data_IF_483140120493
#
_entry.id   IF_483140120493
#
_cell.length_a   1.000
_cell.length_b   1.000
_cell.length_c   1.000
_cell.angle_alpha   90.00
_cell.angle_beta   90.00
_cell.angle_gamma   90.00
#
_symmetry.space_group_name_H-M   'P 1'
#
loop_
_entity.id
_entity.type
_entity.pdbx_description
1 polymer ?
#
# COMPACT_ATOMS: atom_id res chain seq x y z
N UNK A 1 -16.76 12.23 -6.30
CA UNK A 1 -17.08 10.66 -6.60
C UNK A 1 -16.18 10.31 -7.48
N UNK A 2 -15.25 8.78 -7.04
CA UNK A 2 -13.74 8.91 -8.04
C UNK A 2 -14.67 7.60 -8.37
N UNK A 3 -14.17 6.91 -9.71
CA UNK A 3 -14.47 5.90 -10.26
C UNK A 3 -13.19 5.01 -10.33
N UNK A 4 -13.23 3.97 -9.73
CA UNK A 4 -11.53 3.18 -9.24
C UNK A 4 -12.49 2.16 -9.95
N UNK A 5 -11.81 1.40 -11.22
CA UNK A 5 -11.94 -0.19 -11.38
C UNK A 5 -11.21 -1.22 -10.35
N UNK A 6 -11.59 -2.37 -10.21
CA UNK A 6 -11.13 -3.36 -9.44
C UNK A 6 -10.25 -4.21 -10.96
N UNK A 7 -8.94 -4.26 -10.30
CA UNK A 7 -7.87 -4.87 -10.53
C UNK A 7 -7.94 -6.23 -10.13
N UNK A 8 -7.98 -7.38 -10.83
CA UNK A 8 -7.49 -8.87 -10.58
C UNK A 8 -6.08 -9.26 -10.41
N UNK A 9 -5.83 -9.58 -9.32
CA UNK A 9 -4.63 -9.84 -8.44
C UNK A 9 -4.67 -11.37 -8.11
N UNK A 10 -3.37 -12.05 -9.39
CA UNK A 10 -3.55 -13.20 -9.65
C UNK A 10 -2.84 -13.67 -8.23
N UNK A 11 -2.56 -13.31 -6.90
CA UNK A 11 -1.50 -13.96 -5.44
C UNK A 11 -2.64 -14.25 -4.62
N UNK A 12 -2.51 -15.32 -4.08
CA UNK A 12 -3.38 -16.30 -3.06
C UNK A 12 -4.20 -15.15 -2.20
N UNK A 13 -5.49 -15.09 -2.45
CA UNK A 13 -7.16 -14.92 -1.68
C UNK A 13 -6.63 -13.72 -0.87
N UNK A 14 -6.33 -12.83 -1.52
CA UNK A 14 -6.18 -11.66 -0.49
C UNK A 14 -6.95 -10.47 -1.20
N UNK A 15 -7.74 -9.86 -0.68
CA UNK A 15 -8.45 -8.15 -0.56
C UNK A 15 -7.60 -7.03 -0.47
N UNK A 16 -6.87 -7.13 -1.72
CA UNK A 16 -6.47 -5.75 -2.32
C UNK A 16 -7.41 -5.00 -2.73
N UNK A 17 -7.22 -3.89 -2.01
CA UNK A 17 -7.58 -2.26 -2.97
C UNK A 17 -7.31 -1.91 -4.51
N UNK A 18 -7.20 -1.34 -5.05
CA UNK A 18 -6.22 -1.16 -6.46
C UNK A 18 -5.07 0.07 -5.80
N UNK A 19 -4.25 0.20 -6.15
CA UNK A 19 -3.25 1.44 -6.14
C UNK A 19 -3.88 2.73 -6.49
N UNK A 20 -4.82 2.78 -7.36
CA UNK A 20 -5.50 3.70 -7.81
C UNK A 20 -6.23 4.21 -6.91
N UNK A 21 -6.85 3.30 -6.22
CA UNK A 21 -8.04 4.05 -4.69
C UNK A 21 -6.69 4.53 -3.84
N UNK A 22 -5.63 4.05 -3.37
CA UNK A 22 -4.89 4.79 -2.40
C UNK A 22 -4.36 5.83 -2.94
N UNK A 23 -3.65 6.27 -3.89
CA UNK A 23 -2.97 7.54 -4.58
C UNK A 23 -3.40 8.69 -4.09
N UNK A 24 -4.94 8.80 -4.30
CA UNK A 24 -6.02 10.22 -4.06
C UNK A 24 -5.89 10.42 -2.86
N UNK A 25 -5.94 9.37 -1.75
CA UNK A 25 -6.22 9.75 -0.30
C UNK A 25 -4.82 9.74 0.07
N UNK A 26 -4.00 9.33 -0.07
CA UNK A 26 -2.77 9.45 0.06
C UNK A 26 -2.72 11.11 -0.60
N UNK A 27 -2.09 11.40 -1.77
CA UNK A 27 -2.46 12.88 -2.00
C UNK A 27 -3.03 14.17 -1.04
N UNK A 28 -4.55 13.87 -1.24
CA UNK A 28 -5.61 14.65 -0.71
C UNK A 28 -5.06 14.67 1.47
N UNK A 29 -4.30 13.66 1.99
CA UNK A 29 -4.33 13.46 3.24
C UNK A 29 -2.79 13.40 3.69
N UNK A 30 -1.58 13.49 2.53
CA UNK A 30 -0.45 13.56 3.07
C UNK A 30 0.39 14.69 2.66
N UNK A 31 0.90 15.61 3.48
CA UNK A 31 1.98 16.45 2.77
C UNK A 31 3.46 15.32 2.26
N UNK A 32 3.90 15.58 1.10
CA UNK A 32 5.19 15.38 1.06
C UNK A 32 6.36 15.45 1.56
N UNK A 33 6.72 14.33 2.10
CA UNK A 33 7.74 13.55 2.74
C UNK A 33 6.83 13.63 3.99
N UNK A 34 5.45 13.38 4.20
CA UNK A 34 4.63 12.87 5.40
C UNK A 34 4.68 11.42 5.69
N UNK A 35 3.98 11.11 6.83
CA UNK A 35 4.10 9.84 6.98
C UNK A 35 2.68 8.94 7.01
N UNK A 36 1.98 7.91 6.42
CA UNK A 36 0.88 7.81 6.49
C UNK A 36 0.96 6.52 7.54
N UNK A 37 -0.01 6.12 8.18
CA UNK A 37 -0.78 4.93 9.18
C UNK A 37 -1.35 4.07 8.16
N UNK A 38 -1.47 3.09 8.10
CA UNK A 38 -1.77 1.93 7.44
C UNK A 38 -2.41 0.85 8.86
N UNK A 39 -3.58 0.82 10.26
CA UNK A 39 -3.17 -0.35 10.67
C UNK A 39 -4.33 -1.33 10.39
N UNK A 40 -3.99 -1.81 9.74
CA UNK A 40 -4.71 -2.85 8.49
C UNK A 40 -4.20 -3.18 7.40
N UNK A 41 -2.64 -3.20 7.46
CA UNK A 41 -2.11 -2.98 6.34
C UNK A 41 -2.19 -4.16 5.47
N UNK A 42 -2.49 -5.25 5.50
CA UNK A 42 -3.19 -6.62 4.79
C UNK A 42 -1.25 -6.92 3.93
N UNK A 43 -2.14 -7.18 2.61
CA UNK A 43 -0.89 -6.92 1.50
C UNK A 43 0.41 -5.93 1.60
N UNK A 44 -0.22 -4.56 2.42
CA UNK A 44 0.72 -3.41 2.20
C UNK A 44 0.84 -2.83 0.88
N UNK A 45 -0.57 -2.49 0.39
CA UNK A 45 -0.88 -1.37 -0.87
C UNK A 45 -0.70 0.05 -0.72
N UNK A 46 -0.54 0.22 0.67
CA UNK A 46 -0.54 1.90 0.92
C UNK A 46 0.82 1.98 1.15
N UNK A 47 1.85 0.91 2.05
CA UNK A 47 2.84 1.65 2.22
C UNK A 47 3.94 1.67 0.64
N UNK A 48 3.47 0.85 -0.40
CA UNK A 48 3.95 1.12 -1.80
C UNK A 48 3.72 2.44 -2.26
N UNK A 49 1.80 2.74 -2.24
CA UNK A 49 1.73 3.64 -2.88
C UNK A 49 2.93 4.92 -2.04
N UNK A 50 2.49 4.61 -0.51
CA UNK A 50 3.10 6.00 0.37
C UNK A 50 4.71 5.71 -0.36
N UNK A 51 5.09 4.50 -0.75
CA UNK A 51 6.68 4.94 -0.40
C UNK A 51 7.16 5.39 -2.24
N UNK A 52 6.14 4.94 -3.27
CA UNK A 52 6.05 5.39 -4.45
C UNK A 52 6.09 7.15 -4.79
N UNK A 53 5.32 7.59 -3.70
CA UNK A 53 5.10 8.82 -4.02
C UNK A 53 5.62 9.88 -3.13
N UNK A 54 6.68 9.15 -2.49
CA UNK A 54 7.91 9.63 -1.77
C UNK A 54 7.27 10.09 0.08
N UNK A 55 6.30 9.20 0.69
CA UNK A 55 6.08 9.44 1.89
C UNK A 55 6.68 8.25 2.87
N UNK A 56 6.65 8.66 3.86
CA UNK A 56 7.30 7.32 4.91
C UNK A 56 5.51 6.76 5.47
N UNK A 57 5.81 5.75 5.73
CA UNK A 57 4.74 4.94 6.29
C UNK A 57 4.64 4.52 7.48
N UNK A 58 3.82 3.74 8.72
CA UNK A 58 3.74 2.69 9.36
C UNK A 58 2.63 2.14 8.99
N UNK A 59 2.82 0.63 8.94
CA UNK A 59 1.85 -0.24 9.23
C UNK A 59 1.47 -1.16 10.01
N UNK A 60 0.02 -1.64 10.35
CA UNK A 60 0.11 -3.14 11.05
C UNK A 60 -0.43 -4.38 10.79
N UNK A 61 -0.18 -5.43 10.79
CA UNK A 61 -0.78 -6.80 10.68
C UNK A 61 -0.67 -7.54 11.45
N UNK A 62 -1.73 -8.31 11.90
CA UNK A 62 -1.89 -9.18 12.96
C UNK A 62 -1.32 -10.60 12.23
N UNK A 63 -1.89 -10.82 10.73
CA UNK A 63 -1.59 -12.37 10.40
C UNK A 63 -0.39 -12.57 9.89
N UNK A 64 0.24 -13.16 10.46
CA UNK A 64 1.54 -13.37 10.24
C UNK A 64 2.40 -14.21 8.63
N UNK A 65 1.14 -14.96 8.02
CA UNK A 65 1.35 -15.10 6.64
C UNK A 65 1.91 -13.74 5.86
N UNK A 66 1.67 -12.63 5.77
CA UNK A 66 1.78 -11.13 5.54
C UNK A 66 3.47 -10.84 5.54
N UNK A 67 3.75 -11.27 6.85
CA UNK A 67 5.00 -10.58 6.82
C UNK A 67 6.18 -11.12 6.12
N UNK A 68 6.52 -12.21 5.53
CA UNK A 68 7.54 -12.22 4.27
C UNK A 68 6.96 -11.12 3.40
N UNK A 69 5.59 -11.27 2.95
CA UNK A 69 5.06 -10.30 1.87
C UNK A 69 5.82 -8.76 2.02
N UNK A 70 5.55 -8.17 3.38
CA UNK A 70 6.32 -7.46 3.82
C UNK A 70 7.34 -6.53 3.83
N UNK A 71 8.50 -8.04 4.18
CA UNK A 71 9.52 -8.01 4.05
C UNK A 71 9.95 -7.42 2.83
N UNK A 72 9.74 -8.37 1.55
CA UNK A 72 9.95 -8.04 0.07
C UNK A 72 10.00 -7.20 -0.40
N UNK A 73 8.84 -6.23 0.59
CA UNK A 73 8.14 -5.17 -0.11
C UNK A 73 8.92 -3.63 0.64
N UNK A 74 9.85 -3.62 1.61
CA UNK A 74 10.63 -3.03 2.64
C UNK A 74 11.85 -2.48 1.85
N UNK A 75 12.48 -3.49 1.22
CA UNK A 75 13.35 -3.62 0.69
C UNK A 75 13.83 -3.16 -1.02
N UNK A 76 12.52 -2.85 -1.37
CA UNK A 76 12.32 -2.61 -2.81
C UNK A 76 11.97 -1.00 -3.66
N UNK A 77 12.74 -0.05 -2.72
CA UNK A 77 12.62 1.05 -4.12
C UNK A 77 12.47 1.17 -5.26
N UNK A 78 11.66 0.51 -6.08
CA UNK A 78 11.48 1.18 -7.27
C UNK A 78 11.01 0.01 -8.04
N UNK A 79 10.12 -1.40 -7.54
CA UNK A 79 9.75 -1.90 -8.33
C UNK A 79 8.12 -1.32 -8.89
N UNK A 80 8.23 -1.81 -10.66
CA UNK A 80 6.89 -1.43 -11.24
C UNK A 80 5.86 -2.66 -10.75
N UNK A 81 4.81 -1.69 -11.08
CA UNK A 81 3.39 -2.33 -10.51
C UNK A 81 3.48 -3.97 -11.35
#
# INVERSE_FOLDING_TARGET
MWTVPTTPFQGAHFARFPPALIEPCILAGSPAGGTVLDPFMGSGTTAQVATRLGRKFIGCELNPKYVELHELRRTTVGMPL
#
